data_IF_482748469649
#
_entry.id   IF_482748469649
#
_cell.length_a   1.000
_cell.length_b   1.000
_cell.length_c   1.000
_cell.angle_alpha   90.00
_cell.angle_beta   90.00
_cell.angle_gamma   90.00
#
_symmetry.space_group_name_H-M   'P 1'
#
loop_
_entity.id
_entity.type
_entity.pdbx_description
1 polymer ?
#
# COMPACT_ATOMS: atom_id res chain seq x y z
N UNK A 1 -16.80 0.01 1.87
CA UNK A 1 -15.62 -0.08 2.62
C UNK A 1 -14.75 -0.87 1.89
N UNK A 2 -15.06 -2.49 2.09
CA UNK A 2 -14.73 -3.48 1.43
C UNK A 2 -13.75 -3.47 0.21
N UNK A 3 -14.89 -3.19 -0.57
CA UNK A 3 -14.21 -2.73 -2.07
C UNK A 3 -12.49 -1.70 -2.29
N UNK A 4 -12.92 -0.49 -1.46
CA UNK A 4 -11.86 0.58 -1.05
C UNK A 4 -10.43 -0.38 -1.02
N UNK A 5 -10.37 -1.30 0.00
CA UNK A 5 -9.63 -2.62 1.08
C UNK A 5 -8.86 -2.98 0.13
N UNK A 6 -9.77 -3.73 -0.67
CA UNK A 6 -9.49 -4.53 -1.69
C UNK A 6 -8.42 -3.87 -2.87
N UNK A 7 -8.77 -3.18 -3.19
CA UNK A 7 -8.25 -2.05 -4.23
C UNK A 7 -7.16 -1.56 -3.65
N UNK A 8 -6.59 -1.20 -2.36
CA UNK A 8 -5.76 -0.69 -1.58
C UNK A 8 -4.48 -2.16 -1.69
N UNK A 9 -5.45 -2.77 -1.39
CA UNK A 9 -4.34 -4.27 -1.54
C UNK A 9 -3.78 -4.53 -2.72
N UNK A 10 -4.46 -4.51 -3.83
CA UNK A 10 -4.45 -5.36 -5.07
C UNK A 10 -3.27 -4.01 -5.64
N UNK A 11 -3.47 -2.81 -5.24
CA UNK A 11 -2.16 -1.57 -5.40
C UNK A 11 -0.92 -1.89 -5.09
N UNK A 12 -0.76 -1.85 -3.62
CA UNK A 12 0.15 -2.70 -2.72
C UNK A 12 0.81 -3.89 -3.41
N UNK A 13 0.38 -4.88 -4.04
CA UNK A 13 0.24 -5.98 -4.58
C UNK A 13 1.28 -5.54 -5.97
N UNK A 14 0.36 -4.66 -6.97
CA UNK A 14 1.07 -4.38 -7.90
C UNK A 14 2.22 -3.47 -7.46
N UNK A 15 2.60 -2.74 -6.86
CA UNK A 15 3.79 -1.58 -6.39
C UNK A 15 4.78 -2.72 -6.49
N UNK A 16 4.59 -3.94 -5.41
CA UNK A 16 6.40 -5.08 -5.43
C UNK A 16 6.19 -5.75 -6.51
N UNK A 17 5.37 -6.10 -7.64
CA UNK A 17 5.52 -6.69 -8.81
C UNK A 17 6.64 -6.13 -9.52
N UNK A 18 5.91 -4.77 -9.56
CA UNK A 18 6.50 -3.68 -10.45
C UNK A 18 8.37 -3.35 -9.77
N UNK A 19 8.61 -3.69 -8.46
CA UNK A 19 9.82 -3.26 -7.83
C UNK A 19 10.51 -4.69 -8.46
N UNK A 20 9.68 -5.97 -8.43
CA UNK A 20 10.72 -7.06 -8.89
C UNK A 20 10.83 -7.01 -10.26
N UNK A 21 9.85 -6.69 -10.81
CA UNK A 21 9.99 -6.72 -12.36
C UNK A 21 11.51 -5.45 -12.63
N UNK A 22 11.26 -4.39 -12.10
CA UNK A 22 12.90 -3.32 -12.39
C UNK A 22 14.20 -4.06 -11.53
N UNK A 23 13.91 -4.87 -10.49
CA UNK A 23 15.07 -5.56 -9.87
C UNK A 23 15.59 -6.74 -11.05
N UNK A 24 14.94 -7.52 -11.94
CA UNK A 24 15.17 -8.66 -12.26
C UNK A 24 15.15 -8.35 -13.78
N UNK A 25 14.90 -7.32 -14.35
CA UNK A 25 14.97 -7.07 -15.93
C UNK A 25 15.59 -5.53 -16.24
N UNK A 26 15.49 -4.37 -15.27
CA UNK A 26 16.15 -3.54 -15.75
C UNK A 26 17.45 -3.48 -15.24
N UNK A 27 18.50 -3.55 -16.01
CA UNK A 27 20.00 -3.66 -15.43
C UNK A 27 20.57 -2.40 -16.42
N UNK A 28 21.64 -1.76 -15.42
CA UNK A 28 22.60 -0.64 -15.73
C UNK A 28 21.85 0.60 -16.78
N UNK A 29 20.45 0.38 -16.52
CA UNK A 29 20.28 2.13 -17.24
C UNK A 29 19.64 2.84 -16.23
N UNK A 30 20.61 4.35 -16.26
CA UNK A 30 20.48 5.64 -15.55
C UNK A 30 19.64 6.13 -15.39
N UNK A 31 18.83 6.27 -16.19
CA UNK A 31 17.28 7.34 -16.47
C UNK A 31 15.98 6.78 -16.71
N UNK A 32 15.42 6.12 -15.47
CA UNK A 32 14.27 5.92 -15.13
C UNK A 32 12.93 6.59 -14.73
N UNK A 33 12.58 7.82 -14.90
CA UNK A 33 11.55 8.48 -15.22
C UNK A 33 10.47 7.66 -15.66
N UNK A 34 9.93 7.05 -16.58
CA UNK A 34 9.01 6.39 -17.29
C UNK A 34 8.45 5.68 -16.03
N UNK A 35 9.74 4.60 -15.56
CA UNK A 35 9.31 3.38 -14.58
C UNK A 35 8.36 3.99 -13.56
N UNK A 36 8.89 5.46 -12.65
CA UNK A 36 8.70 6.02 -11.62
C UNK A 36 7.80 6.35 -11.99
N UNK A 37 7.71 7.14 -13.05
CA UNK A 37 6.02 7.86 -13.09
C UNK A 37 4.89 6.24 -12.93
N UNK A 38 5.73 5.52 -13.88
CA UNK A 38 4.27 4.19 -13.44
C UNK A 38 4.18 4.58 -11.89
N UNK A 39 4.79 4.12 -11.22
CA UNK A 39 5.04 4.01 -9.56
C UNK A 39 4.35 4.58 -8.87
N UNK A 40 4.36 6.02 -9.36
CA UNK A 40 3.86 7.31 -8.84
C UNK A 40 2.28 7.70 -9.22
N UNK A 41 2.42 6.76 -10.39
CA UNK A 41 0.76 6.99 -10.77
C UNK A 41 0.12 5.53 -9.84
N UNK A 42 0.21 4.41 -9.59
CA UNK A 42 -0.33 3.37 -8.72
C UNK A 42 -0.42 4.23 -7.41
N UNK A 43 0.83 4.84 -6.58
CA UNK A 43 0.78 5.37 -5.67
C UNK A 43 -0.11 6.48 -5.43
N UNK A 44 -0.57 6.87 -6.41
CA UNK A 44 -1.66 8.33 -6.09
C UNK A 44 -2.89 7.95 -6.48
N UNK A 45 -3.12 7.04 -7.56
CA UNK A 45 -4.84 5.95 -7.28
C UNK A 45 -4.54 4.69 -5.67
N UNK A 46 -3.57 4.88 -5.41
CA UNK A 46 -3.71 4.16 -3.70
C UNK A 46 -3.99 5.06 -2.86
N UNK A 47 -3.84 6.17 -2.53
CA UNK A 47 -4.69 7.21 -2.41
C UNK A 47 -5.28 7.74 -2.30
N UNK A 48 -6.00 7.67 -3.54
CA UNK A 48 -7.55 7.92 -3.90
C UNK A 48 -8.34 6.85 -2.64
N UNK A 49 -7.89 5.14 -3.20
CA UNK A 49 -9.11 4.61 -2.26
C UNK A 49 -8.51 4.83 -1.14
N UNK A 50 -7.66 5.25 -0.57
CA UNK A 50 -7.66 5.35 1.23
C UNK A 50 -8.44 6.61 1.52
N UNK A 51 -8.41 7.71 0.82
CA UNK A 51 -9.21 9.00 0.75
C UNK A 51 -11.11 7.80 0.94
N UNK A 52 -11.21 7.12 -0.48
CA UNK A 52 -12.19 6.69 -0.11
C UNK A 52 -12.62 5.60 1.15
N UNK A 53 -12.03 5.05 1.58
CA UNK A 53 -12.01 4.12 2.45
C UNK A 53 -12.21 5.31 3.63
N UNK A 54 -11.60 5.98 3.90
CA UNK A 54 -11.77 7.14 5.04
C UNK A 54 -12.96 7.89 5.07
N UNK A 55 -13.76 8.05 3.86
CA UNK A 55 -15.07 8.56 3.74
C UNK A 55 -15.87 7.37 3.99
N UNK A 56 -16.04 6.15 3.07
CA UNK A 56 -17.01 5.33 3.49
C UNK A 56 -16.97 4.85 5.04
N UNK A 57 -16.04 5.09 5.77
CA UNK A 57 -16.40 4.63 7.20
C UNK A 57 -16.66 5.52 7.90
N UNK A 58 -16.40 7.01 7.79
CA UNK A 58 -17.16 7.99 8.98
C UNK A 58 -18.43 8.06 8.01
N UNK A 59 -18.93 7.74 6.81
CA UNK A 59 -20.38 7.44 6.83
C UNK A 59 -20.95 6.53 6.94
N UNK A 60 -20.38 5.38 7.28
CA UNK A 60 -20.69 4.11 8.12
C UNK A 60 -21.25 4.15 9.39
N UNK A 61 -19.96 5.16 10.18
CA UNK A 61 -19.93 4.83 11.78
C UNK A 61 -21.31 5.95 12.10
N UNK A 62 -21.58 7.50 10.79
CA UNK A 62 -22.65 8.23 10.73
C UNK A 62 -24.31 7.29 10.91
N UNK A 63 -24.08 6.65 10.58
CA UNK A 63 -25.78 5.91 10.02
C UNK A 63 -25.30 4.78 10.37
N UNK A 64 -25.06 3.68 11.36
CA UNK A 64 -25.14 2.61 11.94
C UNK A 64 -24.76 2.64 13.61
N UNK A 65 -23.85 3.74 13.58
CA UNK A 65 -23.23 3.95 15.06
C UNK A 65 -21.99 2.98 14.96
N UNK A 66 -21.45 3.21 16.34
CA UNK A 66 -20.22 2.33 17.21
C UNK A 66 -20.54 0.67 16.62
N UNK A 67 -20.25 -0.32 16.71
CA UNK A 67 -20.48 -1.41 16.36
C UNK A 67 -19.25 -2.83 16.51
N UNK A 68 -19.74 -3.85 16.33
CA UNK A 68 -18.33 -4.79 16.07
C UNK A 68 -17.69 -4.66 14.62
N UNK A 69 -18.60 -4.03 13.71
CA UNK A 69 -17.73 -3.99 12.16
C UNK A 69 -17.00 -3.04 12.72
N UNK A 70 -16.54 -1.98 13.33
CA UNK A 70 -15.18 -1.45 13.56
C UNK A 70 -13.80 -2.51 14.00
N UNK A 71 -13.92 -3.56 14.85
CA UNK A 71 -12.78 -4.63 14.70
C UNK A 71 -12.39 -5.33 13.17
N UNK A 72 -13.61 -5.18 12.61
CA UNK A 72 -13.04 -5.53 11.31
C UNK A 72 -12.31 -4.46 9.84
N UNK A 73 -13.56 -3.48 10.13
CA UNK A 73 -13.11 -2.21 9.24
C UNK A 73 -12.55 -1.08 10.32
N UNK A 74 -10.80 -1.02 10.56
CA UNK A 74 -10.41 -0.19 11.43
C UNK A 74 -10.08 1.06 10.58
N UNK A 75 -9.67 1.82 11.73
CA UNK A 75 -9.12 3.24 10.88
C UNK A 75 -7.47 3.51 10.28
N UNK A 76 -7.61 3.25 9.35
CA UNK A 76 -6.22 3.24 8.49
C UNK A 76 -5.28 4.12 8.23
N UNK A 77 -4.25 4.53 9.02
CA UNK A 77 -3.71 5.16 9.47
C UNK A 77 -2.32 4.90 7.59
N UNK A 78 -1.26 6.20 7.73
CA UNK A 78 -0.63 6.15 6.87
C UNK A 78 0.62 5.09 6.96
N UNK A 79 0.99 4.92 8.23
CA UNK A 79 1.76 3.83 8.89
C UNK A 79 1.36 2.32 8.08
N UNK A 80 -0.18 2.39 8.24
CA UNK A 80 -0.28 0.64 7.77
C UNK A 80 -0.15 0.19 6.52
N UNK A 81 0.30 1.53 5.25
CA UNK A 81 0.00 1.33 3.80
C UNK A 81 1.65 1.16 3.51
N UNK A 82 2.05 -0.05 4.11
CA UNK A 82 3.38 -0.49 4.10
C UNK A 82 3.59 -1.21 2.87
N UNK A 83 4.47 -0.85 2.15
CA UNK A 83 5.45 -2.13 1.24
C UNK A 83 5.31 -3.07 1.72
N UNK A 84 5.12 -4.25 1.04
CA UNK A 84 5.34 -6.04 1.17
C UNK A 84 7.19 -5.95 1.49
N UNK A 85 8.12 -5.21 0.61
CA UNK A 85 9.19 -5.11 0.92
C UNK A 85 9.76 -4.74 1.95
N UNK A 86 8.97 -3.50 2.53
CA UNK A 86 9.57 -2.61 3.79
C UNK A 86 9.36 -3.54 4.86
N UNK A 87 8.39 -4.15 4.86
CA UNK A 87 8.13 -5.00 6.33
C UNK A 87 9.37 -6.38 6.01
N UNK A 88 9.50 -6.62 5.11
CA UNK A 88 10.67 -7.94 4.98
C UNK A 88 12.26 -7.06 5.07
N UNK A 89 12.52 -5.77 5.49
CA UNK A 89 13.50 -5.03 5.54
C UNK A 89 13.37 -4.61 6.99
N UNK A 90 12.46 -4.82 7.58
CA UNK A 90 12.05 -4.80 9.10
C UNK A 90 12.84 -6.04 9.96
N UNK A 91 12.58 -7.07 9.18
CA UNK A 91 13.07 -8.27 9.35
C UNK A 91 14.83 -8.01 9.80
N UNK A 92 15.01 -7.02 10.85
CA UNK A 92 16.86 -7.57 10.98
C UNK A 92 17.33 -8.30 10.74
N UNK A 93 18.41 -8.52 9.79
CA UNK A 93 19.23 -9.39 9.80
C UNK A 93 20.15 -9.39 10.41
N UNK A 94 20.85 -10.57 11.83
CA UNK A 94 21.83 -10.04 12.75
C UNK A 94 22.75 -9.73 12.17
N UNK A 95 23.50 -8.98 12.46
CA UNK A 95 24.63 -7.90 11.83
C UNK A 95 25.48 -8.90 11.82
N UNK A 96 26.16 -9.19 10.70
CA UNK A 96 27.54 -10.21 10.33
C UNK A 96 28.46 -9.83 11.25
N UNK A 97 28.62 -10.80 12.34
CA UNK A 97 29.99 -10.67 13.04
C UNK A 97 30.95 -11.28 11.86
N UNK A 98 32.13 -10.47 12.25
CA UNK A 98 33.64 -11.05 11.93
C UNK A 98 33.71 -11.74 10.45
#
# INVERSE_FOLDING_TARGET
>A
CHDALQNIQHSLRVKSQMFHFKKQNIWGQRDNMRSRAVVDRVVERMKGFMRKYRHSREAKVKLIGPGAWENVLRVLQDEDVRSYHDQALDKKRPGRQG
#
